data_IF_983119182943
#
_entry.id   IF_983119182943
#
_cell.length_a   1.000
_cell.length_b   1.000
_cell.length_c   1.000
_cell.angle_alpha   90.00
_cell.angle_beta   90.00
_cell.angle_gamma   90.00
#
_symmetry.space_group_name_H-M   'P 1'
#
loop_
_entity.id
_entity.type
_entity.pdbx_description
1 polymer ?
#
# COMPACT_ATOMS: atom_id res chain seq x y z
N UNK A 1 9.39 27.28 10.90
CA UNK A 1 10.46 26.05 11.04
C UNK A 1 10.31 25.40 11.62
N UNK A 2 9.47 24.28 11.81
CA UNK A 2 9.31 23.27 12.73
C UNK A 2 10.85 22.92 12.87
N UNK A 3 11.03 22.36 14.30
CA UNK A 3 12.16 21.79 14.47
C UNK A 3 12.06 20.90 15.38
N UNK A 4 12.05 19.48 15.36
CA UNK A 4 11.39 18.42 16.47
C UNK A 4 12.30 18.23 17.41
N UNK A 5 11.69 18.20 18.76
CA UNK A 5 12.43 17.65 19.92
C UNK A 5 12.85 16.15 19.98
N UNK A 6 13.97 15.90 20.47
CA UNK A 6 13.93 14.28 20.82
C UNK A 6 12.84 13.43 20.93
N UNK A 7 11.87 13.72 22.07
CA UNK A 7 10.32 13.27 21.85
C UNK A 7 9.90 13.08 20.64
N UNK A 8 9.61 14.18 19.32
CA UNK A 8 9.09 14.21 18.39
C UNK A 8 9.91 13.14 17.59
N UNK A 9 10.89 12.76 17.70
CA UNK A 9 12.28 11.56 16.86
C UNK A 9 11.16 10.42 17.74
N UNK A 10 11.47 10.37 18.44
CA UNK A 10 11.15 9.13 19.05
C UNK A 10 9.60 8.50 19.04
N UNK A 11 8.61 9.27 18.93
CA UNK A 11 7.58 9.26 18.56
C UNK A 11 7.48 8.66 16.89
N UNK A 12 8.10 9.48 16.48
CA UNK A 12 7.90 9.42 14.71
C UNK A 12 8.97 7.89 14.38
N UNK A 13 10.31 6.82 15.13
CA UNK A 13 10.23 5.79 15.03
C UNK A 13 9.05 4.88 14.98
N UNK A 14 8.68 5.00 16.72
CA UNK A 14 7.82 4.02 16.75
C UNK A 14 6.48 3.87 16.15
N UNK A 15 6.09 5.34 15.58
CA UNK A 15 4.81 5.36 14.33
C UNK A 15 5.55 4.58 13.54
N UNK A 16 6.76 4.56 12.43
CA UNK A 16 7.28 4.03 11.47
C UNK A 16 7.39 2.58 11.80
N UNK A 17 7.55 1.94 12.82
CA UNK A 17 7.92 0.85 13.22
C UNK A 17 6.39 -0.18 12.92
N UNK A 18 5.64 0.40 13.76
CA UNK A 18 4.03 -0.16 13.74
C UNK A 18 3.49 0.03 12.33
N UNK A 19 3.44 1.22 11.59
CA UNK A 19 3.52 1.66 10.44
C UNK A 19 3.90 0.64 9.44
N UNK A 20 4.94 -0.13 9.48
CA UNK A 20 5.78 -1.29 8.69
C UNK A 20 5.31 -2.24 8.93
N UNK A 21 5.28 -3.00 10.03
CA UNK A 21 4.48 -4.07 10.33
C UNK A 21 3.41 -4.35 9.81
N UNK A 22 2.08 -3.21 10.33
CA UNK A 22 0.80 -3.30 9.66
C UNK A 22 0.76 -3.32 8.22
N UNK A 23 1.27 -2.39 7.19
CA UNK A 23 1.51 -2.40 6.04
C UNK A 23 2.16 -4.20 5.37
N UNK A 24 3.20 -4.86 6.05
CA UNK A 24 3.70 -5.77 6.17
C UNK A 24 2.78 -6.94 6.08
N UNK A 25 1.66 -6.75 7.02
CA UNK A 25 0.88 -7.79 7.24
C UNK A 25 -0.74 -7.55 5.89
N UNK A 26 -0.77 -6.71 5.42
CA UNK A 26 -1.94 -6.08 5.00
C UNK A 26 -1.15 -6.23 3.40
N UNK A 27 -0.16 -5.79 3.10
CA UNK A 27 0.45 -6.43 1.70
C UNK A 27 0.16 -8.12 1.60
N UNK A 28 0.36 -8.74 2.73
CA UNK A 28 0.59 -10.07 2.37
C UNK A 28 -1.08 -10.78 2.47
N UNK A 29 -1.92 -9.43 2.88
CA UNK A 29 -3.52 -10.31 2.68
C UNK A 29 -4.20 -10.49 1.27
N UNK A 30 -3.63 -9.31 0.52
CA UNK A 30 -3.75 -8.54 -1.22
C UNK A 30 -3.08 -9.88 -2.10
N UNK A 31 -4.56 -10.47 -2.88
CA UNK A 31 -4.07 -11.77 -3.40
C UNK A 31 -3.64 -11.27 -5.02
N UNK A 32 -2.93 -12.11 -5.33
CA UNK A 32 -2.01 -11.64 -7.19
C UNK A 32 -2.49 -11.25 -7.54
N UNK A 33 -3.77 -11.53 -8.21
CA UNK A 33 -4.84 -11.66 -8.86
C UNK A 33 -5.15 -9.68 -8.80
N UNK A 34 -5.25 -9.57 -7.62
CA UNK A 34 -5.52 -8.15 -7.28
C UNK A 34 -4.45 -6.90 -7.81
N UNK A 35 -3.21 -7.37 -7.16
CA UNK A 35 -1.83 -6.29 -8.28
C UNK A 35 -2.06 -6.96 -9.50
N UNK A 36 -2.40 -7.95 -10.02
CA UNK A 36 -2.49 -8.01 -11.63
C UNK A 36 -3.19 -6.70 -12.40
N UNK A 37 -4.69 -7.04 -12.33
CA UNK A 37 -5.64 -6.21 -12.61
C UNK A 37 -5.57 -4.88 -12.03
N UNK A 38 -5.21 -4.38 -10.75
CA UNK A 38 -5.10 -3.25 -10.41
C UNK A 38 -3.72 -2.37 -11.41
N UNK A 39 -2.59 -3.18 -10.92
CA UNK A 39 -1.92 -2.65 -11.87
C UNK A 39 -1.21 -2.40 -13.21
N UNK A 40 -2.44 -3.13 -13.59
CA UNK A 40 -2.89 -3.09 -15.67
C UNK A 40 -4.38 -1.67 -15.66
N UNK A 41 -5.19 -1.89 -14.86
CA UNK A 41 -5.83 -0.30 -14.94
C UNK A 41 -5.10 0.71 -14.41
N UNK A 42 -4.24 1.05 -13.69
CA UNK A 42 -3.16 2.34 -12.95
C UNK A 42 -2.01 2.23 -14.12
N UNK A 43 -1.83 1.30 -15.38
CA UNK A 43 -0.81 1.55 -16.00
C UNK A 43 0.25 1.36 -16.07
N UNK A 44 0.80 0.53 -14.70
CA UNK A 44 2.12 0.59 -13.91
C UNK A 44 2.64 -0.61 -14.15
N UNK A 45 1.51 -1.67 -14.92
CA UNK A 45 2.30 -3.17 -15.11
C UNK A 45 3.10 -3.35 -16.66
N UNK A 46 4.17 -3.45 -16.56
CA UNK A 46 5.04 -3.83 -17.73
C UNK A 46 5.32 -4.94 -17.65
N UNK A 47 5.08 -5.41 -18.48
CA UNK A 47 5.89 -7.15 -18.82
C UNK A 47 5.61 -7.68 -17.71
N UNK A 48 4.59 -8.08 -17.22
CA UNK A 48 4.27 -8.55 -16.12
C UNK A 48 4.87 -8.49 -15.05
N UNK A 49 5.14 -6.95 -14.71
CA UNK A 49 6.03 -6.62 -13.30
C UNK A 49 5.66 -4.73 -13.42
N UNK A 50 5.39 -4.56 -11.70
CA UNK A 50 4.81 -3.57 -11.41
C UNK A 50 6.29 -2.75 -11.78
N UNK A 51 5.78 -1.56 -12.02
CA UNK A 51 7.06 -0.44 -12.53
C UNK A 51 6.61 0.70 -11.37
N UNK A 52 7.07 0.95 -10.67
CA UNK A 52 6.83 2.32 -9.92
C UNK A 52 8.19 3.63 -10.17
N UNK A 53 7.23 4.79 -10.50
CA UNK A 53 8.02 5.46 -10.49
C UNK A 53 8.48 7.01 -9.74
N UNK A 54 7.44 6.44 -8.33
CA UNK A 54 7.74 6.87 -7.11
C UNK A 54 6.99 6.12 -5.81
N UNK A 55 7.02 6.65 -4.98
CA UNK A 55 6.49 6.01 -3.53
C UNK A 55 5.25 6.73 -3.31
N UNK A 56 4.42 7.57 -4.39
CA UNK A 56 3.40 7.74 -4.14
C UNK A 56 2.20 7.30 -5.06
N UNK A 57 2.43 6.61 -5.94
CA UNK A 57 2.45 5.14 -6.93
C UNK A 57 1.96 4.36 -6.09
N UNK A 58 3.00 4.09 -5.42
CA UNK A 58 2.85 2.20 -4.59
C UNK A 58 2.08 2.80 -3.17
N UNK A 59 1.58 3.93 -3.11
CA UNK A 59 0.66 4.21 -2.37
C UNK A 59 -0.75 3.92 -2.48
N UNK A 60 -1.20 4.45 -3.69
CA UNK A 60 -2.41 4.53 -4.60
C UNK A 60 -2.37 3.08 -5.08
N UNK A 61 -1.40 2.30 -5.18
CA UNK A 61 -1.58 1.13 -5.74
C UNK A 61 -2.49 0.16 -4.21
N UNK A 62 -1.38 0.37 -3.38
CA UNK A 62 -2.24 -0.54 -2.20
C UNK A 62 -3.20 0.00 -1.72
N UNK A 63 -4.00 1.01 -2.06
CA UNK A 63 -5.18 1.66 -1.63
C UNK A 63 -6.27 0.72 -2.20
N UNK A 64 -6.13 1.31 -3.84
CA UNK A 64 -6.74 0.51 -4.65
C UNK A 64 -7.05 -0.93 -4.36
N UNK A 65 -5.73 -1.61 -4.19
CA UNK A 65 -5.85 -3.07 -4.41
C UNK A 65 -6.96 -3.60 -3.01
N UNK A 66 -7.00 -2.89 -1.84
CA UNK A 66 -7.31 -2.90 -0.72
C UNK A 66 -8.71 -2.56 -0.94
N UNK A 67 -9.33 -1.54 -1.56
CA UNK A 67 -10.76 -0.44 -1.49
C UNK A 67 -11.74 -0.73 -2.80
N UNK A 68 -10.77 -1.30 -3.73
CA UNK A 68 -11.20 -0.60 -5.14
C UNK A 68 -10.96 -2.05 -5.90
N UNK A 69 -10.72 -3.41 -5.46
CA UNK A 69 -10.56 -4.78 -6.01
C UNK A 69 -11.39 -5.21 -5.43
N UNK A 70 -12.78 -5.58 -6.08
CA UNK A 70 -13.62 -6.89 -5.75
C UNK A 70 -13.68 -8.19 -6.25
N UNK A 71 -13.81 -8.90 -4.83
CA UNK A 71 -13.86 -10.66 -5.61
C UNK A 71 -15.67 -10.38 -4.54
N UNK A 72 -16.19 -11.18 -5.52
CA UNK A 72 -17.51 -11.96 -5.22
C UNK A 72 -18.39 -10.98 -4.98
N UNK A 73 -18.23 -9.88 -4.97
CA UNK A 73 -18.97 -8.72 -4.79
C UNK A 73 -18.53 -7.68 -3.77
N UNK A 74 -17.37 -8.21 -3.20
CA UNK A 74 -16.77 -7.53 -1.87
C UNK A 74 -15.52 -7.02 -2.17
N UNK A 75 -14.80 -6.34 -1.20
CA UNK A 75 -13.35 -5.51 -1.49
C UNK A 75 -13.03 -6.36 -0.19
N UNK A 76 -11.30 -6.60 -0.15
CA UNK A 76 -10.46 -6.92 0.76
C UNK A 76 -11.04 -6.47 2.16
N UNK A 77 -11.49 -5.11 2.14
CA UNK A 77 -11.93 -4.10 3.47
C UNK A 77 -13.39 -4.90 4.26
N UNK A 78 -14.08 -5.31 3.46
CA UNK A 78 -15.58 -5.91 3.87
C UNK A 78 -15.76 -7.69 4.10
N UNK A 79 -14.57 -8.13 3.48
CA UNK A 79 -14.20 -9.26 3.66
C UNK A 79 -14.21 -9.60 5.90
#
# INVERSE_FOLDING_TARGET
MFTPTQEDVDRDCRLRAASRALNSKLVKTIPREAYEDIGTALGIMRNGVLVFDNEAETSVMADCCLYEWYEDGENLVQR
#
